data_IF_264083362594
#
_entry.id   IF_264083362594
#
_cell.length_a   1.000
_cell.length_b   1.000
_cell.length_c   1.000
_cell.angle_alpha   90.00
_cell.angle_beta   90.00
_cell.angle_gamma   90.00
#
_symmetry.space_group_name_H-M   'P 1'
#
loop_
_entity.id
_entity.type
_entity.pdbx_description
1 polymer ?
#
# COMPACT_ATOMS: atom_id res chain seq x y z
N UNK A 1 1.17 20.37 10.77
CA UNK A 1 1.48 20.78 10.13
C UNK A 1 0.59 20.86 8.65
N UNK A 2 0.18 19.47 8.49
CA UNK A 2 -0.83 18.97 7.41
C UNK A 2 -2.28 19.81 7.93
N UNK A 3 -3.01 19.33 9.28
CA UNK A 3 -3.88 20.00 9.21
C UNK A 3 -4.24 21.60 9.23
N UNK A 4 -3.29 22.10 9.60
CA UNK A 4 -3.11 23.54 9.60
C UNK A 4 -3.24 24.02 8.12
N UNK A 5 -2.72 23.20 6.86
CA UNK A 5 -2.77 23.67 5.86
C UNK A 5 -4.57 23.77 4.96
N UNK A 6 -4.98 22.20 5.44
CA UNK A 6 -6.58 22.28 5.38
C UNK A 6 -7.44 23.66 5.97
N UNK A 7 -6.88 24.30 7.42
CA UNK A 7 -7.75 24.98 7.92
C UNK A 7 -7.43 26.37 7.59
N UNK A 8 -6.40 26.23 6.93
CA UNK A 8 -5.89 28.07 6.36
C UNK A 8 -6.86 27.75 4.95
N UNK A 9 -7.64 26.73 4.50
CA UNK A 9 -7.69 26.62 3.11
C UNK A 9 -6.59 27.03 2.08
N UNK A 10 -4.90 26.84 2.57
CA UNK A 10 -4.44 26.41 1.47
C UNK A 10 -4.20 24.77 0.82
N UNK A 11 -4.82 24.14 1.20
CA UNK A 11 -5.13 22.40 0.56
C UNK A 11 -6.36 22.52 0.93
N UNK A 12 -6.86 21.83 -0.19
CA UNK A 12 -8.02 21.08 0.10
C UNK A 12 -8.08 19.75 0.63
N UNK A 13 -8.46 19.12 1.61
CA UNK A 13 -8.50 17.61 2.16
C UNK A 13 -8.64 16.64 0.73
N UNK A 14 -8.96 16.30 0.15
CA UNK A 14 -9.08 15.35 -1.18
C UNK A 14 -7.76 15.53 -2.12
N UNK A 15 -7.28 16.51 -1.83
CA UNK A 15 -5.82 16.93 -2.76
C UNK A 15 -4.38 16.34 -2.05
N UNK A 16 -4.87 15.89 -0.64
CA UNK A 16 -3.69 15.12 0.42
C UNK A 16 -3.62 13.43 0.23
N UNK A 17 -2.34 13.17 -0.33
CA UNK A 17 -2.09 12.16 -0.28
C UNK A 17 -0.80 12.12 0.82
N UNK A 18 -1.22 10.86 1.29
CA UNK A 18 0.19 10.65 2.25
C UNK A 18 0.56 9.30 1.82
N UNK A 19 2.18 9.47 1.22
CA UNK A 19 2.65 8.25 1.00
C UNK A 19 3.66 7.85 2.01
N UNK A 20 3.63 6.26 2.45
CA UNK A 20 4.70 5.86 3.13
C UNK A 20 5.42 4.66 2.18
N UNK A 21 6.64 4.31 3.00
CA UNK A 21 7.41 3.20 2.54
C UNK A 21 8.63 2.75 3.98
N UNK A 22 7.65 1.32 4.15
CA UNK A 22 8.10 0.63 5.16
C UNK A 22 7.51 0.87 6.68
N UNK A 23 8.60 1.01 7.60
CA UNK A 23 7.60 2.17 9.31
C UNK A 23 6.98 3.58 8.32
N UNK A 24 7.56 3.89 7.23
CA UNK A 24 6.76 5.59 7.29
C UNK A 24 4.92 4.95 6.63
N UNK A 25 4.95 4.04 6.10
CA UNK A 25 3.31 3.45 5.90
C UNK A 25 2.17 3.16 7.21
N UNK A 26 3.06 2.55 7.97
CA UNK A 26 2.79 2.91 9.66
C UNK A 26 2.33 4.15 10.14
N UNK A 27 2.98 5.39 9.72
CA UNK A 27 3.72 6.50 10.28
C UNK A 27 2.50 7.41 9.79
N UNK A 28 1.95 7.34 8.32
CA UNK A 28 1.20 7.75 7.29
C UNK A 28 -0.21 7.64 7.99
N UNK A 29 -0.39 6.30 8.26
CA UNK A 29 -1.74 5.79 8.88
C UNK A 29 -1.89 6.62 10.20
N UNK A 30 -0.81 6.44 11.42
CA UNK A 30 -1.38 7.64 12.70
C UNK A 30 -1.43 8.68 12.35
N UNK A 31 -0.92 9.34 11.37
CA UNK A 31 -0.78 10.72 10.47
C UNK A 31 -2.37 11.03 10.60
N UNK A 32 -2.91 9.64 9.31
CA UNK A 32 -3.98 10.18 8.78
C UNK A 32 -5.05 10.01 10.21
N UNK A 33 -5.01 8.46 11.29
CA UNK A 33 -5.85 8.68 12.07
C UNK A 33 -6.30 10.22 12.72
N UNK A 34 -5.19 10.76 13.12
CA UNK A 34 -4.65 11.81 13.85
C UNK A 34 -5.85 12.64 13.15
N UNK A 35 -5.33 13.40 11.76
CA UNK A 35 -6.62 13.95 10.63
C UNK A 35 -7.65 13.91 10.96
N UNK A 36 -8.16 12.74 11.32
CA UNK A 36 -9.80 12.06 11.10
C UNK A 36 -9.94 13.00 12.64
N UNK A 37 -9.38 12.10 14.08
CA UNK A 37 -9.68 12.28 15.15
C UNK A 37 -9.75 13.54 15.84
N UNK A 38 -8.77 14.41 15.44
CA UNK A 38 -8.75 15.62 16.12
C UNK A 38 -9.17 16.48 15.45
N UNK A 39 -8.86 16.55 14.08
CA UNK A 39 -9.27 17.35 12.79
C UNK A 39 -10.47 17.64 12.13
N UNK A 40 -11.34 16.20 12.34
CA UNK A 40 -12.01 15.51 11.55
C UNK A 40 -12.08 16.02 10.39
N UNK A 41 -11.05 16.07 9.44
CA UNK A 41 -10.65 15.58 7.64
C UNK A 41 -10.78 14.36 7.49
N UNK A 42 -10.93 13.61 6.59
CA UNK A 42 -11.46 12.41 6.58
C UNK A 42 -11.10 12.01 4.78
N UNK A 43 -11.13 12.99 4.43
CA UNK A 43 -11.15 12.79 2.69
C UNK A 43 -9.49 13.02 2.19
N UNK A 44 -8.53 12.58 3.19
CA UNK A 44 -7.03 12.70 2.16
C UNK A 44 -7.19 10.89 1.66
N UNK A 45 -6.10 10.74 1.31
CA UNK A 45 -5.46 9.73 0.78
C UNK A 45 -4.21 8.90 0.93
N UNK A 46 -4.39 7.48 1.48
CA UNK A 46 -3.03 7.19 2.33
C UNK A 46 -2.86 5.94 0.91
N UNK A 47 -0.99 6.12 0.59
CA UNK A 47 -0.79 4.82 -0.03
C UNK A 47 0.72 4.29 1.05
N UNK A 48 0.37 2.76 1.33
CA UNK A 48 1.14 1.85 2.18
C UNK A 48 2.03 1.22 1.09
N UNK A 49 3.39 1.87 0.93
CA UNK A 49 4.62 0.68 0.08
C UNK A 49 5.45 -0.27 0.96
N UNK A 50 5.05 -1.62 0.87
CA UNK A 50 5.33 -2.66 1.81
C UNK A 50 5.27 -2.52 3.27
N UNK A 51 4.03 -2.02 3.88
CA UNK A 51 4.05 -1.60 4.99
C UNK A 51 5.04 -2.36 5.70
N UNK A 52 5.96 -2.18 7.21
CA UNK A 52 6.73 -3.02 7.80
C UNK A 52 6.33 -3.90 8.37
N UNK A 53 6.84 -5.41 8.31
CA UNK A 53 5.84 -6.30 9.04
C UNK A 53 6.59 -6.12 10.57
N UNK A 54 7.62 -6.42 11.26
CA UNK A 54 8.42 -6.33 12.16
C UNK A 54 7.87 -5.60 13.47
N UNK A 55 6.90 -6.25 14.34
CA UNK A 55 6.67 -4.95 15.11
C UNK A 55 4.82 -4.81 14.89
N UNK A 56 4.57 -5.08 13.30
CA UNK A 56 3.23 -4.41 13.29
C UNK A 56 1.75 -6.30 12.54
N UNK A 57 2.85 -7.18 12.29
CA UNK A 57 2.06 -8.19 11.59
C UNK A 57 1.14 -8.63 12.74
N UNK A 58 1.38 -8.75 13.97
CA UNK A 58 0.08 -9.29 15.01
C UNK A 58 -0.43 -8.20 16.06
N UNK A 59 0.24 -6.70 15.34
CA UNK A 59 -0.70 -5.22 16.06
C UNK A 59 -2.26 -5.19 15.80
N UNK A 60 -2.84 -4.65 16.60
CA UNK A 60 -4.13 -4.35 16.41
C UNK A 60 -4.37 -3.49 15.34
N UNK A 61 -5.68 -3.39 14.67
CA UNK A 61 -5.75 -2.23 13.40
C UNK A 61 -5.22 -0.65 14.18
N UNK A 62 -5.73 -0.62 15.12
CA UNK A 62 -5.49 0.91 15.83
C UNK A 62 -4.42 1.41 15.53
N UNK A 63 -3.11 0.28 15.64
CA UNK A 63 -1.51 0.03 16.30
C UNK A 63 -0.65 -0.02 14.42
N UNK A 64 -1.28 0.13 13.50
CA UNK A 64 -0.97 -0.40 12.29
C UNK A 64 -1.43 0.38 10.77
N UNK A 65 -1.22 0.22 9.93
CA UNK A 65 -2.16 0.86 8.74
C UNK A 65 -2.83 0.23 8.95
N UNK A 66 -4.47 1.02 8.34
CA UNK A 66 -5.84 0.72 8.52
C UNK A 66 -6.43 1.11 7.64
N UNK A 67 -7.55 0.29 6.90
CA UNK A 67 -8.44 1.33 5.92
C UNK A 67 -9.14 2.58 6.50
N UNK A 68 -8.94 2.28 7.75
CA UNK A 68 -10.18 3.86 8.49
C UNK A 68 -9.41 4.77 8.57
N UNK A 69 -7.79 4.39 8.61
CA UNK A 69 -6.92 5.79 8.77
C UNK A 69 -7.30 7.14 7.27
N UNK A 70 -7.83 6.78 6.16
CA UNK A 70 -8.49 7.44 5.41
C UNK A 70 -9.62 7.57 4.59
N UNK A 71 -9.54 7.92 3.69
CA UNK A 71 -10.98 7.62 2.74
C UNK A 71 -10.54 6.70 1.64
N UNK A 72 -9.30 7.21 1.56
CA UNK A 72 -9.10 5.79 0.41
C UNK A 72 -7.52 5.41 1.05
N UNK A 73 -7.33 3.94 1.15
CA UNK A 73 -6.20 3.82 1.59
C UNK A 73 -5.60 2.64 0.74
N UNK A 74 -4.44 2.62 0.30
CA UNK A 74 -4.07 1.14 -1.13
C UNK A 74 -2.45 0.99 -0.62
N UNK A 75 -2.58 0.07 -0.42
CA UNK A 75 -1.20 -0.75 -0.26
C UNK A 75 -0.44 -1.91 -1.29
N UNK A 76 0.80 -1.82 -0.86
CA UNK A 76 2.00 -2.64 -2.19
C UNK A 76 2.04 -3.41 -1.24
N UNK A 77 2.12 -5.06 -1.67
CA UNK A 77 2.93 -6.08 -0.96
C UNK A 77 3.69 -6.56 -1.75
N UNK A 78 5.40 -6.04 -1.25
CA UNK A 78 6.51 -7.01 -1.81
C UNK A 78 7.16 -7.95 -1.31
N UNK A 79 7.22 -7.62 -0.29
CA UNK A 79 8.39 -8.78 0.79
C UNK A 79 7.09 -9.23 1.94
N UNK A 80 5.95 -9.47 1.98
CA UNK A 80 4.94 -10.11 2.91
C UNK A 80 5.64 -11.33 3.56
N UNK A 81 5.42 -11.02 4.67
CA UNK A 81 5.97 -12.55 6.04
C UNK A 81 7.39 -12.14 6.32
N UNK A 82 8.50 -11.44 5.47
CA UNK A 82 9.44 -10.50 6.04
C UNK A 82 9.85 -9.52 6.59
N UNK A 83 10.11 -8.78 5.68
CA UNK A 83 10.36 -7.00 5.74
C UNK A 83 9.26 -6.25 5.20
N UNK A 84 8.01 -6.68 4.95
CA UNK A 84 6.52 -6.14 5.44
C UNK A 84 5.52 -7.04 5.66
N UNK A 85 4.30 -6.57 6.19
CA UNK A 85 3.18 -7.14 6.09
C UNK A 85 2.51 -7.63 5.72
N UNK A 86 1.99 -9.13 5.55
CA UNK A 86 1.26 -9.91 4.74
C UNK A 86 0.13 -9.89 4.73
N UNK A 87 -0.57 -9.30 5.91
CA UNK A 87 -1.95 -9.40 5.89
C UNK A 87 -2.52 -7.85 5.26
N UNK A 88 -3.69 -7.54 4.62
CA UNK A 88 -4.00 -6.97 3.92
C UNK A 88 -4.22 -5.66 5.12
N UNK A 89 -3.95 -4.29 4.72
CA UNK A 89 -4.36 -3.16 5.64
C UNK A 89 -4.58 -2.16 4.81
N UNK A 90 -5.34 -1.88 3.34
CA UNK A 90 -5.91 -0.90 3.41
C UNK A 90 -7.14 -1.40 2.59
N UNK A 91 -7.69 -0.28 1.55
CA UNK A 91 -9.16 -0.66 1.15
C UNK A 91 -8.84 -1.54 -0.13
N UNK A 92 -7.60 -1.42 -0.26
CA UNK A 92 -7.49 -1.74 -1.87
C UNK A 92 -5.64 -2.25 -1.44
N UNK A 93 -5.48 -3.38 -1.65
CA UNK A 93 -4.04 -4.37 -1.25
C UNK A 93 -3.36 -5.03 -2.69
N UNK A 94 -2.42 -4.54 -3.02
CA UNK A 94 -1.87 -5.28 -4.92
C UNK A 94 -0.55 -5.98 -4.13
N UNK A 95 -0.90 -7.14 -4.23
CA UNK A 95 -0.05 -8.39 -3.90
C UNK A 95 0.63 -8.06 -5.22
N UNK A 96 2.04 -7.67 -5.32
CA UNK A 96 2.93 -7.72 -6.24
C UNK A 96 3.64 -9.01 -6.41
N UNK A 97 3.78 -10.02 -7.81
CA UNK A 97 3.68 -10.96 -8.05
C UNK A 97 3.65 -12.30 -6.90
N UNK A 98 2.35 -11.82 -6.16
CA UNK A 98 1.59 -12.48 -5.05
C UNK A 98 2.32 -12.15 -3.30
N UNK A 99 3.29 -11.13 -3.84
CA UNK A 99 3.62 -9.88 -2.96
C UNK A 99 4.75 -10.76 -1.37
N UNK A 100 4.79 -11.97 -2.12
CA UNK A 100 5.89 -12.84 -1.67
C UNK A 100 7.37 -12.16 -1.20
N UNK A 101 8.01 -12.61 0.00
CA UNK A 101 9.37 -12.06 0.51
C UNK A 101 10.34 -12.47 -0.57
N UNK A 102 10.10 -12.80 -1.60
CA UNK A 102 11.12 -12.75 -3.05
C UNK A 102 10.73 -12.30 -4.20
N UNK A 103 11.18 -11.10 -4.72
CA UNK A 103 10.67 -10.44 -5.90
C UNK A 103 11.06 -10.89 -7.19
N UNK A 104 10.82 -11.11 -8.17
CA UNK A 104 11.79 -11.57 -9.61
C UNK A 104 12.23 -10.18 -9.52
N UNK A 105 13.77 -10.73 -10.28
CA UNK A 105 14.81 -9.59 -10.92
C UNK A 105 15.64 -9.20 -9.12
N UNK A 106 15.19 -10.03 -8.20
CA UNK A 106 16.24 -9.31 -7.08
C UNK A 106 17.34 -9.97 -6.91
N UNK A 107 18.47 -9.76 -6.90
CA UNK A 107 19.89 -10.74 -6.58
C UNK A 107 19.77 -11.85 -5.71
N UNK A 108 20.14 -12.61 -5.81
CA UNK A 108 20.38 -14.00 -5.52
C UNK A 108 22.00 -14.09 -4.96
N UNK A 109 22.63 -13.10 -4.38
CA UNK A 109 24.13 -12.56 -4.26
C UNK A 109 23.69 -12.72 -2.54
N UNK A 110 23.43 -12.13 -1.74
CA UNK A 110 23.19 -12.29 -0.50
C UNK A 110 22.03 -11.88 0.38
N UNK A 111 21.51 -12.82 1.49
CA UNK A 111 20.42 -12.70 1.91
C UNK A 111 19.61 -11.33 2.12
N UNK A 112 20.93 -9.97 2.77
CA UNK A 112 20.00 -9.01 3.16
C UNK A 112 19.65 -8.38 2.31
N UNK A 113 20.56 -8.23 0.68
CA UNK A 113 20.69 -7.08 -0.22
C UNK A 113 19.28 -8.14 -1.23
N UNK A 114 19.11 -9.50 -0.78
CA UNK A 114 17.95 -10.08 -1.70
C UNK A 114 16.23 -9.36 -0.85
N UNK A 115 16.25 -9.25 0.68
CA UNK A 115 15.07 -9.38 1.08
C UNK A 115 15.08 -7.64 1.23
N UNK A 116 16.01 -6.84 1.28
CA UNK A 116 16.13 -5.66 0.80
C UNK A 116 15.64 -4.84 -0.89
N UNK A 117 16.01 -5.69 -1.82
CA UNK A 117 15.68 -5.59 -2.86
C UNK A 117 14.09 -5.59 -2.92
N UNK A 118 13.45 -6.81 -2.40
CA UNK A 118 11.96 -7.11 -2.58
C UNK A 118 11.42 -6.48 -1.93
N UNK A 119 11.69 -5.54 -0.19
CA UNK A 119 11.12 -4.46 -0.18
C UNK A 119 10.80 -3.21 -0.63
N UNK A 120 12.32 -3.07 -1.55
CA UNK A 120 12.33 -1.67 -2.43
C UNK A 120 11.63 -1.73 -3.31
N UNK A 121 10.56 -3.17 -3.96
CA UNK A 121 10.45 -3.04 -5.21
C UNK A 121 9.12 -2.36 -5.04
N UNK A 122 8.06 -2.46 -3.93
CA UNK A 122 7.45 -1.57 -3.69
C UNK A 122 7.29 -0.05 -3.89
N UNK A 123 8.67 0.72 -4.02
CA UNK A 123 8.89 2.36 -4.44
C UNK A 123 9.17 1.72 -6.22
N UNK A 124 9.62 0.70 -6.95
CA UNK A 124 9.93 1.37 -8.27
C UNK A 124 8.31 0.65 -8.70
N UNK A 125 7.38 -0.33 -8.14
CA UNK A 125 6.63 -0.46 -8.74
C UNK A 125 5.38 0.55 -8.83
N UNK A 126 5.10 1.83 -7.86
CA UNK A 126 4.81 2.86 -7.28
C UNK A 126 5.11 4.30 -8.28
N UNK A 127 6.48 4.02 -8.56
CA UNK A 127 7.67 4.80 -9.71
C UNK A 127 6.81 4.42 -10.67
N UNK A 128 6.49 3.36 -11.12
CA UNK A 128 6.48 2.78 -12.76
C UNK A 128 5.04 3.32 -12.74
N UNK A 129 4.36 3.74 -11.79
CA UNK A 129 2.46 4.08 -11.95
C UNK A 129 2.15 4.85 -12.28
N UNK A 130 2.98 6.16 -12.52
CA UNK A 130 3.07 7.66 -12.83
C UNK A 130 2.18 7.89 -14.57
N UNK A 131 2.45 6.56 -15.19
CA UNK A 131 2.18 6.67 -16.68
C UNK A 131 1.24 6.42 -17.02
N UNK A 132 -0.13 5.73 -15.65
CA UNK A 132 -1.44 4.86 -16.72
C UNK A 132 -1.71 3.92 -15.86
N UNK A 133 -2.88 3.10 -16.41
CA UNK A 133 -3.40 1.97 -15.86
C UNK A 133 -3.00 0.49 -16.08
N UNK A 134 -3.20 -0.64 -14.88
CA UNK A 134 -2.80 -1.39 -14.85
C UNK A 134 -4.04 -2.66 -14.88
N UNK A 135 -3.18 -3.73 -15.79
CA UNK A 135 -4.38 -5.20 -15.48
C UNK A 135 -3.61 -5.22 -13.98
N UNK A 136 -4.94 -5.64 -13.20
CA UNK A 136 -4.89 -6.37 -12.04
C UNK A 136 -5.88 -7.37 -12.15
N UNK A 137 -5.43 -8.77 -11.25
CA UNK A 137 -6.44 -9.65 -10.84
C UNK A 137 -7.18 -9.52 -9.56
N UNK A 138 -8.79 -9.40 -9.87
CA UNK A 138 -8.98 -9.62 -8.21
C UNK A 138 -9.32 -10.70 -7.19
N UNK A 139 -8.70 -10.95 -6.29
CA UNK A 139 -8.54 -11.74 -6.07
C UNK A 139 -9.80 -12.45 -4.58
N UNK A 140 -9.96 -13.34 -4.14
CA UNK A 140 -10.87 -13.42 -3.44
C UNK A 140 -10.73 -13.10 -1.83
N UNK A 141 -9.04 -13.25 -1.56
CA UNK A 141 -8.72 -13.33 -0.29
C UNK A 141 -6.95 -13.16 -0.61
N UNK A 142 -6.17 -12.55 0.40
CA UNK A 142 -4.95 -12.28 0.21
C UNK A 142 -4.24 -14.16 0.07
N UNK A 143 -4.60 -14.81 0.14
CA UNK A 143 -3.76 -16.70 -0.14
C UNK A 143 -3.87 -16.79 -1.35
N UNK A 144 -5.41 -16.56 -1.89
CA UNK A 144 -4.88 -16.34 -3.40
C UNK A 144 -4.52 -15.73 -4.25
N UNK A 145 -4.15 -14.56 -3.76
CA UNK A 145 -3.03 -13.18 -4.23
C UNK A 145 -1.96 -13.85 -4.02
N UNK A 146 -1.25 -14.60 -2.78
CA UNK A 146 -0.07 -14.88 -2.88
C UNK A 146 0.24 -16.13 -4.01
N UNK A 147 -1.24 -17.11 -4.08
CA UNK A 147 -0.80 -17.62 -5.00
C UNK A 147 -1.01 -17.81 -6.16
N UNK A 148 -1.35 -16.41 -6.67
CA UNK A 148 -1.64 -15.95 -7.89
C UNK A 148 -3.34 -17.09 -8.58
N UNK A 149 -3.56 -17.02 -7.60
CA UNK A 149 -4.53 -17.78 -8.06
C UNK A 149 -6.42 -17.34 -8.00
N UNK A 150 -5.67 -15.70 -8.78
CA UNK A 150 -6.98 -15.09 -9.22
C UNK A 150 -7.48 -15.37 -10.24
N UNK A 151 -8.76 -14.78 -10.23
CA UNK A 151 -9.53 -15.13 -12.12
C UNK A 151 -10.57 -13.39 -12.01
N UNK A 152 -10.73 -13.42 -12.87
CA UNK A 152 -10.81 -12.02 -13.55
C UNK A 152 -9.84 -11.04 -13.93
N UNK A 153 -10.01 -9.82 -15.01
CA UNK A 153 -9.19 -8.67 -14.81
C UNK A 153 -10.10 -7.73 -15.09
N UNK A 154 -9.16 -6.32 -14.23
CA UNK A 154 -9.75 -5.29 -14.08
C UNK A 154 -8.37 -4.25 -14.68
N UNK A 155 -9.08 -3.32 -15.11
CA UNK A 155 -7.84 -2.06 -15.70
C UNK A 155 -8.65 -0.93 -14.62
N UNK A 156 -7.73 -0.25 -13.82
CA UNK A 156 -7.98 0.64 -13.23
C UNK A 156 -6.65 1.77 -12.91
N UNK A 157 -6.38 2.39 -12.69
CA UNK A 157 -5.16 3.36 -12.27
C UNK A 157 -4.51 2.76 -11.05
N UNK A 158 -3.90 2.76 -10.66
CA UNK A 158 -2.72 2.08 -9.58
C UNK A 158 -1.81 3.31 -9.07
N UNK A 159 -1.84 2.99 -7.69
CA UNK A 159 -0.52 4.15 -6.92
C UNK A 159 -0.98 5.45 -7.21
N UNK A 160 0.31 6.04 -7.82
CA UNK A 160 0.53 7.68 -7.73
C UNK A 160 -0.66 8.55 -8.38
N UNK A 161 -1.71 8.44 -9.63
CA UNK A 161 -2.62 8.62 -9.96
C UNK A 161 -3.00 8.48 -9.44
N UNK A 162 -4.89 9.14 -9.34
CA UNK A 162 -5.91 9.31 -8.60
C UNK A 162 -6.41 7.49 -8.91
N UNK A 163 -5.86 6.54 -8.34
CA UNK A 163 -6.11 5.54 -8.20
C UNK A 163 -7.96 5.29 -7.93
N UNK A 164 -8.17 4.37 -8.87
CA UNK A 164 -10.22 4.35 -8.86
C UNK A 164 -10.33 2.68 -9.06
N UNK A 165 -9.16 1.84 -8.66
CA UNK A 165 -9.69 0.77 -8.62
C UNK A 165 -10.97 -0.10 -7.55
N UNK A 166 -11.43 -0.41 -8.01
CA UNK A 166 -12.59 -1.12 -6.48
C UNK A 166 -11.64 -1.56 -5.50
N UNK A 167 -12.65 -1.57 -4.27
CA UNK A 167 -12.35 -1.96 -2.87
C UNK A 167 -11.77 -3.64 -2.77
N UNK A 168 -10.89 -3.98 -2.38
CA UNK A 168 -10.49 -5.66 -2.67
C UNK A 168 -8.97 -5.79 -2.87
N UNK A 169 -8.78 -6.92 -3.01
CA UNK A 169 -7.40 -7.96 -3.03
C UNK A 169 -7.30 -7.90 -4.62
N UNK A 170 -5.91 -7.74 -4.93
CA UNK A 170 -5.65 -7.75 -5.98
C UNK A 170 -4.17 -8.50 -6.19
N UNK A 171 -3.87 -9.23 -7.35
CA UNK A 171 -2.88 -9.91 -7.62
C UNK A 171 -2.20 -8.94 -8.72
N UNK A 172 -0.80 -8.29 -8.66
CA UNK A 172 -0.48 -7.55 -9.43
C UNK A 172 0.90 -8.30 -10.08
N UNK A 173 0.61 -8.85 -11.42
CA UNK A 173 1.83 -9.40 -12.30
C UNK A 173 2.79 -8.10 -12.71
N UNK A 174 4.20 -8.21 -12.70
CA UNK A 174 5.33 -7.59 -13.27
C UNK A 174 5.84 -8.09 -14.26
N UNK A 175 6.33 -7.84 -15.16
CA UNK A 175 7.11 -7.85 -16.24
C UNK A 175 8.93 -8.40 -15.96
#
# INVERSE_FOLDING_TARGET
MIAQLVLKSLAQPEKIQLVGFSLGAHAAGYAGKTLIEKYKLKDHRITGLDPAGPGFDRESKSNKLDPSDGRYVEVFHTSGGLLGILGPSGHVDYYVNGGKPIQPKCPWLESLTLYSCSHQYALKIFNGTIGGSYLVHKCRDSKSAVAGSCSGGVTCNVGFLLSNCPAGVYYLGTT
#
